data_IF_542962389055
#
_entry.id   IF_542962389055
#
_cell.length_a   1.000
_cell.length_b   1.000
_cell.length_c   1.000
_cell.angle_alpha   90.00
_cell.angle_beta   90.00
_cell.angle_gamma   90.00
#
_symmetry.space_group_name_H-M   'P 1'
#
loop_
_entity.id
_entity.type
_entity.pdbx_description
1 polymer ?
#
# COMPACT_ATOMS: atom_id res chain seq x y z
N UNK A 1 -34.17 17.63 -30.44
CA UNK A 1 -33.74 16.69 -31.07
C UNK A 1 -31.77 16.86 -30.88
N UNK A 2 -31.54 18.11 -31.48
CA UNK A 2 -29.77 18.72 -31.83
C UNK A 2 -29.22 18.40 -30.19
N UNK A 3 -29.59 19.56 -30.01
CA UNK A 3 -29.14 19.83 -28.17
C UNK A 3 -28.44 18.16 -27.52
N UNK A 4 -29.46 17.09 -27.42
CA UNK A 4 -29.84 15.96 -26.67
C UNK A 4 -28.35 15.19 -26.98
N UNK A 5 -28.19 15.24 -28.54
CA UNK A 5 -27.59 14.15 -29.38
C UNK A 5 -26.40 15.28 -29.11
N UNK A 6 -25.84 16.41 -28.73
CA UNK A 6 -24.60 17.05 -28.88
C UNK A 6 -24.20 16.40 -27.40
N UNK A 7 -25.05 16.49 -26.53
CA UNK A 7 -25.10 16.56 -25.20
C UNK A 7 -24.36 15.07 -24.42
N UNK A 8 -25.11 14.18 -25.80
CA UNK A 8 -24.73 12.74 -25.68
C UNK A 8 -23.04 12.78 -26.32
N UNK A 9 -23.21 13.16 -26.93
CA UNK A 9 -21.56 13.03 -28.17
C UNK A 9 -20.05 13.71 -26.28
N UNK A 10 -20.49 15.29 -26.62
CA UNK A 10 -19.86 15.40 -25.41
C UNK A 10 -19.43 14.61 -23.98
N UNK A 11 -20.38 14.42 -23.57
CA UNK A 11 -20.54 13.22 -22.74
C UNK A 11 -19.97 12.11 -22.91
N UNK A 12 -20.25 11.23 -23.83
CA UNK A 12 -19.67 10.05 -24.63
C UNK A 12 -18.23 10.81 -24.51
N UNK A 13 -17.91 11.78 -25.16
CA UNK A 13 -15.86 11.86 -25.89
C UNK A 13 -15.27 12.56 -24.08
N UNK A 14 -15.88 13.06 -23.59
CA UNK A 14 -15.70 13.03 -21.76
C UNK A 14 -14.98 11.92 -21.40
N UNK A 15 -16.18 10.94 -21.35
CA UNK A 15 -15.65 9.26 -20.55
C UNK A 15 -14.70 8.60 -21.01
N UNK A 16 -14.67 8.55 -22.59
CA UNK A 16 -13.39 7.84 -23.27
C UNK A 16 -12.40 8.73 -23.33
N UNK A 17 -11.95 9.74 -23.08
CA UNK A 17 -11.61 11.27 -22.72
C UNK A 17 -10.78 10.40 -21.42
N UNK A 18 -11.60 10.64 -20.48
CA UNK A 18 -11.09 10.29 -18.59
C UNK A 18 -10.74 8.76 -18.73
N UNK A 19 -11.26 7.89 -19.58
CA UNK A 19 -10.82 6.31 -19.37
C UNK A 19 -9.48 6.20 -20.23
N UNK A 20 -9.20 6.69 -21.35
CA UNK A 20 -7.93 7.14 -22.02
C UNK A 20 -6.72 7.64 -21.01
N UNK A 21 -6.78 8.58 -20.57
CA UNK A 21 -6.27 9.02 -19.21
C UNK A 21 -6.37 8.50 -18.15
N UNK A 22 -7.15 7.63 -17.55
CA UNK A 22 -7.14 6.47 -16.41
C UNK A 22 -6.66 5.62 -17.15
N UNK A 23 -6.29 4.98 -18.10
CA UNK A 23 -5.78 3.93 -19.02
C UNK A 23 -4.14 4.22 -18.43
N UNK A 24 -3.74 5.73 -18.88
CA UNK A 24 -2.54 6.22 -18.84
C UNK A 24 -2.18 6.37 -17.80
N UNK A 25 -2.83 6.75 -16.76
CA UNK A 25 -2.40 7.03 -15.50
C UNK A 25 -2.16 5.38 -14.78
N UNK A 26 -2.99 4.52 -15.12
CA UNK A 26 -2.98 2.79 -14.57
C UNK A 26 -2.06 2.30 -15.39
N UNK A 27 -1.23 2.81 -16.58
CA UNK A 27 -0.14 2.39 -17.11
C UNK A 27 0.50 3.18 -16.29
N UNK A 28 0.94 4.07 -16.33
CA UNK A 28 2.30 5.14 -15.49
C UNK A 28 2.42 4.79 -13.84
N UNK A 29 1.32 4.19 -13.45
CA UNK A 29 1.43 3.62 -11.84
C UNK A 29 1.55 1.96 -12.27
N UNK A 30 1.64 1.28 -12.93
CA UNK A 30 1.72 0.16 -13.53
C UNK A 30 3.28 -0.03 -13.75
N UNK A 31 4.05 0.97 -14.70
CA UNK A 31 4.79 0.54 -15.02
C UNK A 31 5.75 1.44 -13.83
N UNK A 32 5.63 2.65 -13.28
CA UNK A 32 6.07 3.05 -11.67
C UNK A 32 6.40 1.50 -10.75
N UNK A 33 5.40 0.98 -10.34
CA UNK A 33 5.14 -0.36 -9.66
C UNK A 33 5.91 -1.12 -10.11
N UNK A 34 6.37 -1.65 -11.61
CA UNK A 34 7.14 -2.55 -11.94
C UNK A 34 8.70 -2.20 -11.82
N UNK A 35 8.88 -0.63 -12.36
CA UNK A 35 10.04 -0.63 -12.06
C UNK A 35 10.58 -0.25 -11.04
N UNK A 36 9.96 -0.49 -10.13
CA UNK A 36 10.48 -0.74 -8.63
C UNK A 36 11.12 -2.43 -8.18
N UNK A 37 11.12 -3.81 -9.38
CA UNK A 37 11.08 -4.30 -9.31
C UNK A 37 11.84 -5.43 -10.82
N UNK A 38 11.67 -4.84 -11.96
CA UNK A 38 12.55 -5.31 -13.06
C UNK A 38 13.79 -5.49 -13.28
N UNK A 39 14.62 -5.40 -12.54
CA UNK A 39 16.16 -5.54 -13.73
C UNK A 39 16.48 -5.97 -14.62
N UNK A 40 15.40 -7.08 -15.49
CA UNK A 40 15.61 -7.48 -16.58
C UNK A 40 15.12 -6.78 -17.79
N UNK A 41 14.20 -5.30 -17.42
CA UNK A 41 13.91 -4.35 -18.52
C UNK A 41 14.97 -3.79 -18.94
N UNK A 42 15.02 -3.75 -20.63
CA UNK A 42 15.88 -2.91 -21.38
C UNK A 42 15.75 -2.23 -22.49
N UNK A 43 15.78 -0.99 -22.46
CA UNK A 43 15.79 0.31 -23.42
C UNK A 43 16.72 0.48 -24.47
N UNK A 44 16.14 0.24 -25.61
CA UNK A 44 17.18 0.59 -27.05
C UNK A 44 16.78 1.89 -27.45
N UNK A 45 18.22 2.87 -28.04
CA UNK A 45 17.27 4.09 -28.63
C UNK A 45 17.96 3.75 -30.16
N UNK A 46 16.52 4.12 -31.06
CA UNK A 46 17.10 3.86 -32.39
C UNK A 46 16.63 4.97 -33.37
N UNK A 47 17.39 4.60 -34.74
CA UNK A 47 17.42 6.36 -35.12
C UNK A 47 16.15 5.69 -36.56
N UNK A 48 16.06 7.20 -37.28
CA UNK A 48 14.83 7.25 -37.99
C UNK A 48 15.37 6.39 -39.45
N UNK A 49 16.87 6.07 -39.56
CA UNK A 49 17.01 5.18 -40.38
C UNK A 49 16.81 3.90 -39.83
N UNK A 50 16.12 2.39 -40.31
CA UNK A 50 16.00 1.67 -39.63
C UNK A 50 17.57 0.57 -40.09
N UNK A 51 18.54 0.83 -40.79
CA UNK A 51 19.47 0.34 -41.56
C UNK A 51 20.35 0.78 -40.14
N UNK A 52 20.86 1.95 -39.83
CA UNK A 52 21.87 2.36 -38.73
C UNK A 52 21.63 2.00 -37.41
N UNK A 53 20.29 1.74 -36.85
CA UNK A 53 19.97 0.99 -35.55
C UNK A 53 19.74 -0.38 -35.30
N UNK A 54 19.56 -1.23 -36.79
CA UNK A 54 19.52 -2.48 -36.84
C UNK A 54 20.45 -3.14 -36.23
N UNK A 55 21.94 -3.07 -36.20
CA UNK A 55 23.24 -3.81 -35.68
C UNK A 55 23.10 -3.77 -33.82
N UNK A 56 22.56 -2.09 -33.96
CA UNK A 56 22.92 -1.63 -32.22
C UNK A 56 21.58 -2.65 -31.49
N UNK A 57 20.48 -2.65 -32.40
CA UNK A 57 19.28 -3.49 -31.81
C UNK A 57 19.47 -5.17 -31.57
N UNK A 58 20.43 -6.10 -32.74
CA UNK A 58 20.57 -7.04 -32.76
C UNK A 58 21.51 -7.40 -31.95
N UNK A 59 22.68 -6.42 -31.59
CA UNK A 59 23.35 -6.76 -30.50
C UNK A 59 22.90 -6.56 -29.23
N UNK A 60 21.71 -5.94 -28.71
CA UNK A 60 21.32 -5.97 -27.31
C UNK A 60 20.29 -7.39 -27.60
N UNK A 61 19.51 -8.21 -28.37
CA UNK A 61 18.74 -8.90 -28.42
C UNK A 61 19.45 -9.96 -28.30
N UNK A 62 21.26 -10.02 -28.95
CA UNK A 62 22.25 -11.70 -28.44
C UNK A 62 22.80 -11.48 -27.71
N UNK A 63 23.36 -10.22 -27.06
CA UNK A 63 24.13 -10.33 -25.41
C UNK A 63 23.36 -9.78 -24.30
N UNK A 64 21.87 -9.36 -24.42
CA UNK A 64 21.37 -9.02 -22.96
C UNK A 64 20.17 -10.23 -22.86
N UNK A 65 19.83 -10.39 -21.48
CA UNK A 65 18.79 -10.90 -21.27
C UNK A 65 17.87 -10.24 -21.37
N UNK A 66 17.00 -10.72 -22.09
CA UNK A 66 15.66 -9.65 -22.28
C UNK A 66 14.33 -10.42 -21.55
N UNK A 67 13.76 -9.58 -20.72
CA UNK A 67 12.45 -10.44 -19.88
C UNK A 67 11.18 -8.77 -20.73
N UNK A 68 12.06 -8.01 -20.84
CA UNK A 68 11.09 -6.58 -21.45
C UNK A 68 11.72 -5.41 -22.31
N UNK A 69 11.65 -5.55 -23.21
CA UNK A 69 12.47 -4.48 -24.27
C UNK A 69 11.59 -3.05 -25.06
N UNK A 70 12.13 -2.09 -24.45
CA UNK A 70 11.54 -1.07 -24.67
C UNK A 70 12.39 -0.36 -26.02
N UNK A 71 11.92 -0.09 -27.27
CA UNK A 71 12.57 0.70 -28.39
C UNK A 71 11.73 2.40 -27.95
N UNK A 72 13.20 3.17 -28.12
CA UNK A 72 12.97 4.73 -27.87
C UNK A 72 13.58 5.11 -29.24
N UNK A 73 12.32 6.14 -29.37
CA UNK A 73 12.56 7.21 -30.54
C UNK A 73 12.54 8.48 -29.97
N UNK A 74 13.31 9.45 -30.87
CA UNK A 74 13.24 11.09 -30.62
C UNK A 74 12.87 11.62 -31.76
N UNK A 75 11.86 11.77 -32.00
CA UNK A 75 11.08 12.78 -32.78
C UNK A 75 11.11 13.96 -32.85
N UNK A 76 12.02 14.64 -34.04
CA UNK A 76 12.42 15.90 -33.67
C UNK A 76 11.46 16.71 -35.05
N UNK A 77 10.94 17.97 -34.45
CA UNK A 77 10.05 18.66 -35.41
C UNK A 77 11.09 19.29 -36.08
N UNK A 78 10.11 19.51 -37.61
CA UNK A 78 11.01 20.22 -38.68
C UNK A 78 10.50 21.64 -38.14
N UNK A 79 11.40 22.54 -38.06
CA UNK A 79 11.30 24.13 -37.41
C UNK A 79 10.96 24.47 -39.30
N UNK A 80 9.62 24.39 -39.16
CA UNK A 80 9.01 24.98 -40.20
C UNK A 80 8.60 26.38 -39.83
N UNK A 81 9.35 27.66 -40.28
CA UNK A 81 8.73 29.33 -40.00
C UNK A 81 7.67 29.60 -41.49
N UNK A 82 6.45 29.77 -40.68
CA UNK A 82 5.12 29.98 -42.11
C UNK A 82 5.58 31.28 -42.72
N UNK A 83 6.25 31.68 -42.38
CA UNK A 83 6.68 33.34 -43.18
C UNK A 83 7.53 33.05 -44.42
N UNK A 84 8.30 32.26 -43.91
CA UNK A 84 9.49 31.90 -44.77
C UNK A 84 9.08 30.81 -45.99
N UNK A 85 7.96 29.90 -45.88
CA UNK A 85 7.45 28.62 -46.39
C UNK A 85 6.42 29.03 -47.34
N UNK A 86 5.75 30.36 -46.62
CA UNK A 86 3.95 30.49 -47.72
C UNK A 86 3.05 29.81 -47.29
N UNK A 87 3.56 28.69 -46.84
CA UNK A 87 2.46 27.32 -46.27
C UNK A 87 1.60 28.53 -44.94
N UNK A 88 0.01 27.63 -45.64
CA UNK A 88 -0.80 28.57 -43.95
C UNK A 88 -0.55 27.43 -42.90
N UNK A 89 -1.06 27.36 -41.64
CA UNK A 89 -0.67 26.76 -40.81
C UNK A 89 -1.54 25.12 -40.42
N UNK A 90 -2.37 24.77 -41.68
CA UNK A 90 -2.82 24.05 -41.15
C UNK A 90 -2.02 23.11 -42.22
N UNK A 91 -1.20 23.32 -43.15
CA UNK A 91 -0.28 22.55 -44.14
C UNK A 91 0.60 22.08 -42.63
N UNK A 92 0.97 22.91 -42.91
CA UNK A 92 2.53 22.89 -41.29
C UNK A 92 1.69 21.91 -40.50
N UNK A 93 0.74 21.78 -40.07
CA UNK A 93 0.02 21.04 -38.68
C UNK A 93 0.43 19.44 -39.86
N UNK A 94 -0.12 19.53 -40.89
CA UNK A 94 -0.83 18.25 -41.68
C UNK A 94 0.92 17.59 -41.76
N UNK A 95 1.55 18.72 -42.41
CA UNK A 95 3.37 17.82 -42.15
C UNK A 95 3.98 17.47 -41.01
N UNK A 96 3.59 18.07 -39.88
CA UNK A 96 3.92 17.98 -38.68
C UNK A 96 3.16 16.30 -38.10
N UNK A 97 1.65 16.29 -38.58
CA UNK A 97 1.16 15.34 -38.04
C UNK A 97 1.62 14.01 -39.00
N UNK A 98 1.98 14.28 -40.64
CA UNK A 98 3.01 12.90 -41.32
C UNK A 98 3.80 12.79 -40.93
N UNK A 99 4.87 13.64 -40.39
CA UNK A 99 6.18 12.95 -39.61
C UNK A 99 6.40 12.23 -38.17
N UNK A 100 5.20 12.90 -37.59
CA UNK A 100 4.86 12.39 -36.56
C UNK A 100 4.51 10.53 -36.57
N UNK A 101 2.99 10.45 -38.05
CA UNK A 101 3.07 9.27 -38.19
C UNK A 101 4.02 7.91 -38.89
N UNK A 102 4.80 8.97 -39.63
CA UNK A 102 6.23 8.38 -40.20
C UNK A 102 7.23 7.31 -39.02
N UNK A 103 7.15 8.53 -38.20
CA UNK A 103 7.94 8.19 -36.77
C UNK A 103 7.05 6.56 -36.00
N UNK A 104 6.30 6.62 -35.90
CA UNK A 104 6.15 5.10 -35.37
C UNK A 104 6.12 4.01 -36.64
N UNK A 105 5.55 4.39 -37.95
CA UNK A 105 5.99 3.27 -38.70
C UNK A 105 7.13 2.76 -38.52
N UNK A 106 8.43 3.82 -38.14
CA UNK A 106 9.51 3.42 -37.86
C UNK A 106 10.13 2.73 -36.19
N UNK A 107 9.15 2.71 -35.85
CA UNK A 107 8.71 2.15 -34.37
C UNK A 107 8.33 0.82 -34.73
N UNK A 108 7.26 0.60 -35.59
CA UNK A 108 6.75 -0.62 -35.97
C UNK A 108 7.78 -1.52 -36.67
N UNK A 109 8.53 -1.33 -37.52
CA UNK A 109 9.97 -1.81 -38.49
C UNK A 109 10.72 -2.30 -37.57
N UNK A 110 11.37 -1.53 -36.35
CA UNK A 110 11.58 -2.55 -35.75
C UNK A 110 11.29 -2.99 -34.38
N UNK A 111 10.24 -3.34 -34.27
CA UNK A 111 9.23 -4.42 -33.40
C UNK A 111 9.33 -5.69 -34.28
N UNK A 112 8.79 -5.97 -35.58
CA UNK A 112 8.69 -6.26 -36.37
C UNK A 112 10.00 -7.28 -36.73
N UNK A 113 11.59 -6.36 -36.75
CA UNK A 113 12.78 -7.08 -36.52
C UNK A 113 13.06 -7.91 -35.04
N UNK A 114 12.49 -7.12 -33.78
CA UNK A 114 12.57 -7.69 -32.47
C UNK A 114 12.06 -9.27 -32.94
N UNK A 115 10.64 -9.56 -33.30
CA UNK A 115 9.85 -10.42 -33.74
C UNK A 115 10.43 -11.58 -34.63
N UNK A 116 10.92 -10.70 -35.38
CA UNK A 116 12.10 -12.05 -36.87
C UNK A 116 13.43 -13.03 -35.52
N UNK A 117 13.96 -11.90 -34.92
CA UNK A 117 14.56 -12.44 -34.05
C UNK A 117 14.26 -13.59 -33.21
N UNK A 118 13.05 -13.97 -32.82
CA UNK A 118 12.50 -14.54 -32.03
C UNK A 118 11.98 -13.77 -30.37
N UNK A 119 11.32 -12.68 -30.06
CA UNK A 119 10.89 -12.08 -28.81
C UNK A 119 9.74 -11.68 -29.19
N UNK A 120 9.07 -12.37 -28.08
CA UNK A 120 7.94 -12.21 -28.05
C UNK A 120 6.79 -10.85 -28.23
N UNK A 121 6.48 -10.36 -29.34
CA UNK A 121 5.57 -9.51 -29.55
C UNK A 121 4.93 -8.69 -28.06
N UNK A 122 4.40 -9.14 -27.26
CA UNK A 122 4.09 -8.73 -26.41
C UNK A 122 4.89 -8.24 -25.10
N UNK A 123 6.40 -8.23 -25.32
CA UNK A 123 7.18 -8.09 -24.71
C UNK A 123 8.07 -6.98 -25.16
N UNK A 124 7.84 -6.39 -26.23
CA UNK A 124 7.82 -5.27 -27.33
C UNK A 124 7.20 -4.09 -27.18
N UNK A 125 7.18 -3.39 -26.37
CA UNK A 125 7.15 -2.06 -26.45
C UNK A 125 7.49 -0.49 -27.25
N UNK A 126 7.08 0.07 -27.58
CA UNK A 126 7.53 1.31 -27.87
C UNK A 126 7.28 2.97 -27.55
N UNK A 127 8.23 3.57 -27.65
CA UNK A 127 8.07 4.99 -27.07
C UNK A 127 8.78 5.62 -28.10
N UNK A 128 7.66 7.23 -28.17
CA UNK A 128 8.28 7.81 -28.93
C UNK A 128 8.34 9.36 -28.00
N UNK A 129 9.09 9.83 -28.04
CA UNK A 129 9.20 11.63 -27.46
C UNK A 129 9.81 12.78 -28.23
N UNK A 130 8.96 13.54 -28.26
CA UNK A 130 9.28 14.64 -29.06
C UNK A 130 10.16 15.66 -28.57
N UNK A 131 11.34 16.16 -29.18
CA UNK A 131 12.57 16.77 -28.47
C UNK A 131 12.90 17.35 -29.45
N UNK A 132 13.84 18.66 -29.35
CA UNK A 132 14.12 19.41 -30.38
C UNK A 132 15.70 18.91 -30.56
N UNK A 133 16.18 18.48 -29.49
CA UNK A 133 17.87 17.54 -29.55
C UNK A 133 17.53 15.94 -29.29
N UNK A 134 17.99 15.22 -29.93
CA UNK A 134 18.51 13.81 -29.87
C UNK A 134 18.76 13.81 -28.19
N UNK A 135 19.89 14.16 -28.47
CA UNK A 135 20.75 13.64 -27.32
C UNK A 135 19.65 14.29 -25.78
N UNK A 136 19.17 15.53 -25.59
CA UNK A 136 18.53 15.91 -24.67
C UNK A 136 17.49 14.87 -24.28
N UNK A 137 16.12 14.35 -25.57
CA UNK A 137 15.58 13.74 -25.53
C UNK A 137 15.61 12.36 -24.70
N UNK A 138 16.90 11.55 -25.35
CA UNK A 138 17.14 10.21 -24.49
C UNK A 138 17.47 10.46 -23.16
N UNK A 139 17.60 11.54 -23.09
CA UNK A 139 18.46 11.99 -21.47
C UNK A 139 16.82 12.19 -20.54
N UNK A 140 15.89 13.22 -21.29
CA UNK A 140 14.76 13.07 -20.88
C UNK A 140 13.53 11.75 -20.65
N UNK A 141 13.47 11.00 -21.23
CA UNK A 141 13.32 9.28 -21.28
C UNK A 141 13.56 8.93 -20.15
N UNK A 142 14.93 8.98 -20.16
CA UNK A 142 15.68 7.71 -18.90
C UNK A 142 15.13 8.45 -17.60
N UNK A 143 15.27 9.82 -17.59
CA UNK A 143 14.52 10.44 -16.08
C UNK A 143 13.24 9.91 -16.27
N UNK A 144 12.19 10.23 -17.07
CA UNK A 144 10.62 9.86 -17.21
C UNK A 144 10.20 8.83 -16.96
N UNK A 145 11.35 7.63 -17.38
CA UNK A 145 10.92 6.03 -17.21
C UNK A 145 11.78 5.46 -16.51
N UNK A 146 12.72 6.42 -15.15
CA UNK A 146 13.14 5.84 -14.37
C UNK A 146 14.29 5.21 -15.35
N UNK A 147 14.67 4.70 -16.38
CA UNK A 147 15.70 3.79 -17.58
C UNK A 147 17.19 3.36 -16.39
N UNK A 148 16.79 2.15 -16.65
CA UNK A 148 18.23 1.56 -15.15
C UNK A 148 19.33 1.18 -16.25
N UNK A 149 18.68 0.23 -17.42
CA UNK A 149 19.83 -0.05 -18.59
C UNK A 149 19.23 0.13 -20.17
N UNK A 150 20.31 0.80 -20.73
CA UNK A 150 20.06 1.82 -22.16
C UNK A 150 20.70 1.48 -23.09
N UNK A 151 20.81 0.68 -24.39
CA UNK A 151 21.25 0.64 -25.38
C UNK A 151 21.12 1.49 -26.39
N UNK A 152 22.51 2.23 -26.66
CA UNK A 152 22.42 3.18 -27.91
C UNK A 152 23.45 2.99 -29.00
N UNK A 153 23.15 3.74 -30.26
CA UNK A 153 24.87 4.04 -30.90
C UNK A 153 25.67 4.73 -30.32
N UNK A 154 26.78 4.25 -30.75
CA UNK A 154 28.03 5.08 -29.81
C UNK A 154 28.61 6.34 -31.29
N UNK A 155 28.18 5.82 -32.76
CA UNK A 155 28.57 6.86 -33.80
C UNK A 155 27.26 6.45 -34.44
N UNK A 156 27.75 7.03 -36.07
CA UNK A 156 27.27 6.59 -36.90
C UNK A 156 27.78 5.66 -37.94
N UNK A 157 27.38 4.60 -37.99
CA UNK A 157 27.71 3.20 -38.67
C UNK A 157 28.74 3.42 -40.07
N UNK A 158 28.64 4.66 -40.36
CA UNK A 158 29.84 5.06 -41.19
C UNK A 158 30.61 5.91 -41.11
N UNK A 159 31.20 6.32 -39.86
CA UNK A 159 32.05 6.64 -39.05
C UNK A 159 32.81 5.23 -38.31
N UNK A 160 32.92 4.40 -38.33
CA UNK A 160 33.13 3.01 -37.91
C UNK A 160 34.62 2.67 -38.14
N UNK A 161 35.38 2.90 -37.34
CA UNK A 161 36.92 2.13 -38.14
C UNK A 161 37.19 0.93 -36.83
N UNK A 162 37.90 0.05 -37.71
CA UNK A 162 38.20 -1.32 -37.08
C UNK A 162 39.04 -0.82 -35.49
N UNK A 163 39.03 -0.83 -34.30
CA UNK A 163 39.87 -0.76 -33.45
C UNK A 163 39.46 0.82 -32.69
N UNK A 164 38.09 0.96 -32.70
CA UNK A 164 38.08 2.72 -32.29
C UNK A 164 37.19 2.22 -30.63
N UNK A 165 37.75 3.14 -30.06
CA UNK A 165 38.12 2.98 -28.55
C UNK A 165 37.27 4.19 -27.83
N UNK A 166 36.98 5.32 -28.90
CA UNK A 166 36.30 6.84 -28.19
C UNK A 166 35.40 7.11 -28.94
N UNK A 167 34.47 7.66 -28.02
CA UNK A 167 33.23 8.10 -28.31
C UNK A 167 33.13 9.29 -29.80
N UNK A 168 32.75 9.37 -30.64
CA UNK A 168 32.82 10.35 -31.50
C UNK A 168 31.64 10.90 -31.76
N UNK A 169 30.61 10.45 -31.24
CA UNK A 169 29.23 11.21 -31.58
C UNK A 169 29.04 12.26 -30.13
N UNK A 170 28.58 13.80 -30.50
CA UNK A 170 27.95 14.63 -29.62
C UNK A 170 26.55 13.96 -28.94
N UNK A 171 25.34 13.55 -29.63
CA UNK A 171 24.53 13.20 -28.90
C UNK A 171 24.64 11.69 -27.63
N UNK A 172 25.98 11.01 -28.07
CA UNK A 172 26.12 10.09 -27.20
C UNK A 172 27.01 10.54 -26.02
N UNK A 173 28.02 11.06 -26.19
CA UNK A 173 29.02 12.29 -25.23
C UNK A 173 27.63 13.01 -24.46
N UNK A 174 26.51 13.92 -25.08
CA UNK A 174 25.83 14.48 -24.16
C UNK A 174 25.06 13.53 -23.04
N UNK A 175 24.60 12.38 -23.63
CA UNK A 175 23.50 11.18 -23.05
C UNK A 175 24.82 10.63 -21.72
N UNK A 176 25.95 10.20 -22.36
CA UNK A 176 26.59 9.88 -21.49
C UNK A 176 27.09 10.71 -19.97
N UNK A 177 26.97 11.94 -20.00
CA UNK A 177 27.07 12.88 -19.28
C UNK A 177 26.12 13.39 -18.64
N UNK A 178 24.91 13.32 -18.77
CA UNK A 178 23.74 13.69 -18.62
C UNK A 178 23.00 12.96 -18.27
N UNK A 179 23.13 11.58 -18.22
CA UNK A 179 21.85 10.52 -17.79
C UNK A 179 22.20 10.50 -16.59
N UNK A 180 21.41 9.61 -15.53
CA UNK A 180 21.69 9.90 -14.24
C UNK A 180 22.71 8.61 -14.11
N UNK A 181 23.39 8.88 -13.14
CA UNK A 181 24.49 7.68 -12.74
C UNK A 181 24.21 6.18 -12.37
N UNK A 182 23.06 5.86 -11.71
CA UNK A 182 22.08 4.58 -11.54
C UNK A 182 21.74 4.01 -13.26
N UNK A 183 21.35 4.65 -14.69
CA UNK A 183 21.29 4.15 -15.44
C UNK A 183 23.13 3.75 -16.52
N UNK A 184 22.65 2.60 -16.80
CA UNK A 184 24.07 1.40 -16.85
C UNK A 184 23.86 1.68 -18.64
N UNK A 185 24.48 1.96 -19.11
CA UNK A 185 24.74 2.29 -20.69
C UNK A 185 25.76 1.83 -21.58
N UNK A 186 25.26 1.21 -22.63
CA UNK A 186 25.79 0.34 -23.52
C UNK A 186 25.97 1.31 -25.10
N UNK A 187 27.37 1.34 -25.29
CA UNK A 187 27.38 2.32 -26.59
C UNK A 187 27.98 1.29 -27.77
N UNK A 188 26.94 0.96 -28.70
CA UNK A 188 27.83 0.50 -29.65
C UNK A 188 27.77 0.59 -31.30
N UNK A 189 28.60 0.24 -31.83
CA UNK A 189 28.44 0.63 -33.37
C UNK A 189 28.84 -0.51 -34.25
N UNK A 190 28.00 -0.21 -35.45
CA UNK A 190 28.59 -1.59 -36.31
C UNK A 190 28.71 -2.97 -35.71
N UNK A 191 27.40 -3.20 -34.75
CA UNK A 191 27.30 -4.47 -34.17
C UNK A 191 28.41 -4.81 -33.31
N UNK A 192 29.13 -4.06 -32.68
CA UNK A 192 30.01 -4.11 -31.74
C UNK A 192 30.12 -3.24 -30.31
N UNK A 193 30.33 -3.84 -29.34
CA UNK A 193 30.28 -3.02 -27.94
C UNK A 193 31.14 -2.16 -27.88
N UNK A 194 31.43 -0.62 -28.41
CA UNK A 194 32.43 0.25 -27.92
C UNK A 194 32.93 0.37 -26.52
N UNK A 195 31.65 0.74 -25.70
CA UNK A 195 32.04 1.88 -24.61
C UNK A 195 30.89 0.68 -23.67
N UNK A 196 30.98 0.79 -22.35
CA UNK A 196 29.87 0.54 -21.46
C UNK A 196 30.41 1.71 -20.11
N UNK A 197 29.20 2.67 -19.80
CA UNK A 197 28.94 3.09 -18.73
C UNK A 197 28.44 2.36 -17.95
N UNK A 198 29.32 1.96 -16.54
CA UNK A 198 28.43 1.38 -15.46
C UNK A 198 27.21 2.19 -14.64
N UNK A 199 26.23 1.43 -14.22
CA UNK A 199 25.54 1.80 -13.41
C UNK A 199 25.68 1.74 -11.86
N UNK A 200 25.82 2.78 -11.47
CA UNK A 200 26.10 2.92 -10.11
C UNK A 200 25.02 3.18 -9.23
N UNK A 201 24.10 2.31 -8.43
CA UNK A 201 23.53 2.16 -7.58
C UNK A 201 24.01 2.49 -5.98
N UNK A 202 24.04 3.47 -5.43
CA UNK A 202 24.40 3.20 -4.07
C UNK A 202 23.61 2.48 -3.15
N UNK A 203 23.31 1.55 -3.01
CA UNK A 203 23.14 0.68 -2.19
C UNK A 203 23.93 1.17 -0.71
N UNK A 204 23.66 2.17 0.31
CA UNK A 204 24.32 2.58 1.15
C UNK A 204 24.84 1.28 2.04
N UNK A 205 25.76 0.84 2.39
CA UNK A 205 26.66 0.41 3.30
C UNK A 205 27.02 -0.95 2.71
N UNK A 206 28.39 -1.13 2.04
CA UNK A 206 29.31 -2.30 1.77
C UNK A 206 30.61 -1.41 2.38
N UNK A 207 31.48 -2.43 3.21
CA UNK A 207 32.26 -2.16 3.76
C UNK A 207 33.40 -3.30 3.14
N UNK A 208 34.25 -2.76 2.36
CA UNK A 208 35.21 -3.42 1.08
C UNK A 208 35.38 -2.92 0.03
N UNK A 209 35.81 -1.68 -0.27
CA UNK A 209 36.12 -1.91 -1.40
C UNK A 209 37.34 -1.04 -1.48
N UNK A 210 39.06 -1.19 -0.94
CA UNK A 210 39.91 -0.18 -0.29
C UNK A 210 40.50 0.20 -2.11
N UNK A 211 40.50 1.73 -2.36
CA UNK A 211 41.53 2.17 -2.99
C UNK A 211 41.52 3.51 -2.56
N UNK A 212 42.76 3.89 -2.03
CA UNK A 212 43.31 4.67 -1.40
C UNK A 212 42.91 6.79 -1.48
N UNK A 213 42.65 7.31 -0.45
CA UNK A 213 42.60 8.52 -0.26
C UNK A 213 42.71 8.45 0.80
N UNK A 214 44.16 8.78 1.01
CA UNK A 214 45.07 8.60 2.38
C UNK A 214 45.01 10.19 2.80
N UNK A 215 44.49 10.49 3.88
CA UNK A 215 44.66 11.87 4.90
C UNK A 215 43.59 13.03 4.54
N UNK A 216 42.44 13.07 5.25
CA UNK A 216 42.20 14.20 6.05
C UNK A 216 41.72 13.89 7.45
N UNK A 217 41.99 14.01 8.43
CA UNK A 217 41.34 13.55 9.74
C UNK A 217 40.48 14.92 10.07
N UNK A 218 39.60 14.41 10.74
CA UNK A 218 38.65 15.93 11.63
C UNK A 218 38.04 16.52 10.61
N UNK A 219 36.43 16.41 10.42
CA UNK A 219 35.51 17.44 11.23
C UNK A 219 34.05 16.62 10.92
N UNK A 220 33.92 16.49 12.21
CA UNK A 220 32.45 16.25 12.34
C UNK A 220 31.75 17.64 12.57
N UNK A 221 31.10 17.39 12.20
CA UNK A 221 29.80 18.67 11.95
C UNK A 221 29.95 19.85 10.94
N UNK A 222 29.46 19.83 9.99
CA UNK A 222 28.38 20.61 9.20
C UNK A 222 27.91 19.84 7.91
N UNK A 223 26.22 20.13 8.59
CA UNK A 223 25.46 20.45 6.93
C UNK A 223 26.20 21.37 6.63
N UNK A 224 26.56 21.51 5.15
CA UNK A 224 26.56 22.66 4.14
C UNK A 224 25.80 22.34 2.91
N UNK A 225 25.23 23.00 1.94
CA UNK A 225 24.38 22.61 0.74
C UNK A 225 25.36 22.29 -0.21
N UNK A 226 24.85 21.51 -1.34
CA UNK A 226 25.65 21.29 -2.51
C UNK A 226 25.30 22.57 -3.74
N UNK A 227 26.06 23.48 -2.97
CA UNK A 227 25.80 25.10 -4.25
C UNK A 227 26.92 25.67 -4.79
N UNK A 228 28.46 24.98 -4.45
CA UNK A 228 29.75 25.28 -4.84
C UNK A 228 30.68 24.27 -5.57
N UNK A 229 29.91 23.62 -6.77
CA UNK A 229 31.01 22.98 -7.58
C UNK A 229 30.75 22.85 -9.35
N UNK A 230 30.37 24.36 -9.32
CA UNK A 230 30.51 24.54 -10.85
C UNK A 230 30.26 26.45 -10.87
N UNK A 231 31.96 26.61 -10.82
CA UNK A 231 32.13 27.95 -11.37
C UNK A 231 33.29 27.34 -13.05
N UNK A 232 32.86 28.12 -13.75
CA UNK A 232 33.44 27.97 -15.24
C UNK A 232 32.71 26.29 -16.15
N UNK A 233 31.97 26.77 -17.38
CA UNK A 233 32.08 27.89 -18.22
C UNK A 233 30.47 28.68 -18.66
N UNK A 234 30.88 29.84 -18.83
CA UNK A 234 30.03 30.73 -19.37
C UNK A 234 29.91 30.83 -20.67
N UNK A 235 28.95 30.05 -21.53
CA UNK A 235 28.00 29.68 -22.76
C UNK A 235 26.83 29.99 -22.83
N UNK A 236 26.20 31.48 -23.38
CA UNK A 236 24.86 31.66 -23.35
C UNK A 236 23.92 31.56 -24.04
N UNK A 237 23.76 30.35 -24.41
CA UNK A 237 22.33 29.94 -25.01
C UNK A 237 21.59 29.26 -24.04
N UNK A 238 20.28 29.75 -24.18
CA UNK A 238 18.78 29.17 -23.28
C UNK A 238 18.65 27.74 -23.76
N UNK A 239 19.59 26.93 -22.49
CA UNK A 239 19.15 25.78 -22.27
C UNK A 239 18.17 25.40 -21.74
N UNK A 240 16.61 24.82 -21.82
CA UNK A 240 15.81 24.92 -21.13
C UNK A 240 16.39 23.73 -20.28
N UNK A 241 16.09 23.88 -19.06
CA UNK A 241 17.60 23.34 -18.33
C UNK A 241 17.03 22.13 -17.69
N UNK A 242 18.71 21.36 -18.17
CA UNK A 242 18.06 19.19 -17.63
C UNK A 242 18.26 19.61 -16.41
N UNK A 243 19.14 20.13 -15.28
CA UNK A 243 18.97 20.76 -14.30
C UNK A 243 17.34 20.46 -13.22
N UNK A 244 16.26 20.71 -13.84
CA UNK A 244 14.95 20.68 -13.37
C UNK A 244 14.89 19.38 -13.27
N UNK A 245 14.90 18.21 -14.04
CA UNK A 245 14.63 16.78 -13.84
C UNK A 245 15.50 15.82 -13.16
N UNK A 246 16.67 16.22 -13.69
CA UNK A 246 18.23 15.75 -12.80
C UNK A 246 17.25 16.20 -10.66
N UNK A 247 17.04 17.07 -10.86
CA UNK A 247 16.11 17.47 -9.31
C UNK A 247 15.00 16.95 -9.11
N UNK A 248 13.93 16.78 -10.05
CA UNK A 248 13.00 15.79 -9.75
C UNK A 248 12.85 14.52 -9.49
N UNK A 249 14.22 13.98 -10.70
CA UNK A 249 14.16 12.18 -10.37
C UNK A 249 14.92 12.01 -8.60
N UNK A 250 16.10 12.79 -8.35
CA UNK A 250 16.25 12.13 -7.16
C UNK A 250 15.81 12.19 -6.30
N UNK A 251 14.72 13.31 -5.79
CA UNK A 251 13.52 13.78 -5.61
C UNK A 251 12.67 12.56 -5.29
N UNK A 252 12.19 12.16 -6.71
CA UNK A 252 10.88 11.10 -6.51
C UNK A 252 11.71 9.75 -6.14
N UNK A 253 12.79 9.46 -6.62
CA UNK A 253 13.38 8.24 -5.68
C UNK A 253 13.80 8.16 -4.23
N UNK A 254 14.11 9.22 -3.87
CA UNK A 254 14.10 9.49 -2.46
C UNK A 254 13.04 9.37 -1.77
N UNK A 255 11.82 9.97 -2.42
CA UNK A 255 10.50 9.80 -2.08
C UNK A 255 9.77 7.84 -2.46
N UNK A 256 10.49 7.39 -3.04
CA UNK A 256 10.32 5.90 -3.52
C UNK A 256 10.88 5.36 -2.16
N UNK A 257 12.10 5.66 -1.55
CA UNK A 257 12.58 4.68 -0.53
C UNK A 257 11.79 5.43 0.56
N UNK A 258 11.35 6.12 0.84
CA UNK A 258 10.93 6.51 2.34
C UNK A 258 9.11 6.27 1.89
N UNK A 259 8.24 6.25 0.83
CA UNK A 259 7.13 4.78 0.52
C UNK A 259 7.82 3.96 1.27
N UNK A 260 8.90 2.86 0.85
CA UNK A 260 9.09 1.55 0.85
C UNK A 260 9.21 1.06 2.35
N UNK A 261 9.95 2.37 2.91
CA UNK A 261 10.53 2.20 4.50
C UNK A 261 8.81 2.30 5.13
N UNK A 262 7.91 3.32 4.75
CA UNK A 262 6.74 3.30 5.48
C UNK A 262 6.16 2.02 4.94
N UNK A 263 6.16 1.60 4.42
CA UNK A 263 5.36 0.19 4.05
C UNK A 263 5.90 -0.72 4.70
N UNK A 264 7.59 -1.47 4.99
CA UNK A 264 7.73 -2.47 5.29
C UNK A 264 7.38 -2.16 7.24
N UNK A 265 7.30 -0.87 7.80
CA UNK A 265 7.01 -0.75 8.95
C UNK A 265 5.45 -1.00 8.70
N UNK A 266 5.03 -0.75 7.96
CA UNK A 266 3.17 -0.86 8.11
C UNK A 266 3.11 -2.68 8.27
N UNK A 267 3.91 -2.87 7.41
CA UNK A 267 3.95 -4.69 7.24
C UNK A 267 4.26 -5.21 8.79
N UNK A 268 5.32 -4.79 9.05
CA UNK A 268 5.84 -5.87 10.20
C UNK A 268 4.49 -5.17 11.23
N UNK A 269 4.31 -4.32 11.93
CA UNK A 269 3.06 -3.57 12.59
C UNK A 269 1.65 -4.73 12.17
N UNK A 270 1.17 -4.91 10.82
CA UNK A 270 0.34 -5.54 10.79
C UNK A 270 0.72 -7.25 10.65
N UNK A 271 2.31 -7.65 10.80
CA UNK A 271 2.00 -9.61 11.10
C UNK A 271 2.25 -8.95 12.81
N UNK A 272 2.20 -8.09 13.35
CA UNK A 272 2.47 -7.88 14.88
C UNK A 272 0.75 -8.17 15.30
N UNK A 273 0.42 -7.54 14.62
CA UNK A 273 -1.25 -7.43 15.30
C UNK A 273 -2.16 -8.63 14.88
N UNK A 274 -1.66 -9.04 13.97
CA UNK A 274 -1.99 -10.64 13.35
C UNK A 274 -1.79 -11.50 14.01
N UNK A 275 -0.50 -11.92 14.91
CA UNK A 275 -0.22 -12.42 15.99
C UNK A 275 -0.87 -12.21 16.96
N UNK A 276 -1.26 -11.03 18.10
CA UNK A 276 -1.68 -10.63 18.50
C UNK A 276 -3.00 -11.40 18.44
N UNK A 277 -3.68 -11.07 17.29
CA UNK A 277 -4.98 -11.90 17.21
C UNK A 277 -5.45 -13.25 16.96
N UNK A 278 -4.07 -13.72 16.70
CA UNK A 278 -4.32 -15.42 16.48
C UNK A 278 -3.97 -16.01 18.13
N UNK A 279 -3.47 -15.23 19.07
CA UNK A 279 -3.43 -15.40 20.31
C UNK A 279 -4.51 -15.15 21.35
N UNK A 280 -4.76 -13.97 20.72
CA UNK A 280 -6.10 -13.57 21.34
C UNK A 280 -7.86 -14.58 20.84
N UNK A 281 -7.35 -15.40 19.39
CA UNK A 281 -8.62 -16.20 19.24
C UNK A 281 -7.87 -17.53 20.41
N UNK A 282 -6.88 -17.94 20.53
CA UNK A 282 -6.75 -18.81 21.09
C UNK A 282 -7.03 -18.90 22.47
N UNK A 283 -6.61 -17.68 23.24
CA UNK A 283 -7.45 -17.62 24.99
C UNK A 283 -8.97 -17.44 24.62
N UNK A 284 -9.84 -17.02 23.00
CA UNK A 284 -11.13 -16.98 23.59
C UNK A 284 -11.73 -18.60 23.21
N UNK A 285 -10.99 -19.11 22.33
CA UNK A 285 -10.78 -21.20 21.90
C UNK A 285 -10.90 -21.17 23.38
N UNK A 286 -10.32 -21.56 24.55
CA UNK A 286 -10.01 -21.88 25.68
C UNK A 286 -11.30 -21.04 26.75
N UNK A 287 -11.24 -20.26 26.35
CA UNK A 287 -12.70 -19.50 27.35
C UNK A 287 -13.62 -20.12 27.44
N UNK A 288 -14.19 -20.18 25.76
CA UNK A 288 -15.04 -21.45 25.11
C UNK A 288 -15.37 -22.87 25.57
N UNK A 289 -14.22 -23.38 25.48
CA UNK A 289 -14.06 -24.78 26.04
C UNK A 289 -14.57 -24.98 27.57
N UNK A 290 -13.60 -24.10 28.50
CA UNK A 290 -13.74 -24.01 29.49
C UNK A 290 -15.77 -23.87 29.96
N UNK A 291 -15.81 -22.57 29.25
CA UNK A 291 -17.34 -22.64 29.61
C UNK A 291 -18.37 -23.76 29.13
N UNK A 292 -17.87 -24.03 28.50
CA UNK A 292 -18.57 -25.47 27.72
C UNK A 292 -18.44 -26.68 28.47
N UNK A 293 -17.15 -26.78 29.41
CA UNK A 293 -17.05 -28.14 30.13
C UNK A 293 -18.02 -27.27 31.78
N UNK A 294 -17.80 -26.17 31.89
CA UNK A 294 -18.59 -25.38 33.82
C UNK A 294 -20.10 -25.08 33.51
N UNK A 295 -20.53 -25.55 32.19
CA UNK A 295 -21.85 -25.13 32.34
C UNK A 295 -22.54 -25.78 32.73
N UNK A 296 -22.36 -27.24 32.11
CA UNK A 296 -23.20 -28.73 32.31
C UNK A 296 -22.87 -29.17 33.62
N UNK A 297 -21.09 -29.03 33.95
CA UNK A 297 -20.69 -29.75 35.48
C UNK A 297 -21.26 -28.84 36.76
N UNK A 298 -21.63 -27.27 36.29
CA UNK A 298 -22.65 -26.77 37.53
C UNK A 298 -24.16 -27.22 37.18
N UNK A 299 -24.44 -27.47 36.10
CA UNK A 299 -26.04 -27.55 36.17
C UNK A 299 -26.36 -29.10 36.53
N UNK A 300 -25.47 -30.33 36.29
CA UNK A 300 -25.43 -31.40 36.81
C UNK A 300 -25.54 -31.45 38.47
N UNK A 301 -24.32 -30.72 38.85
CA UNK A 301 -24.15 -29.96 40.46
C UNK A 301 -25.46 -29.79 41.03
N UNK A 302 -26.25 -28.83 40.35
CA UNK A 302 -27.66 -28.14 40.85
C UNK A 302 -28.57 -29.34 40.73
N UNK A 303 -28.65 -29.70 39.53
CA UNK A 303 -30.01 -31.10 39.46
C UNK A 303 -29.67 -31.96 40.44
N UNK A 304 -28.80 -32.74 41.12
CA UNK A 304 -28.38 -33.36 41.48
C UNK A 304 -28.71 -32.85 43.10
N UNK A 305 -28.54 -31.83 43.51
CA UNK A 305 -28.92 -30.78 44.69
C UNK A 305 -30.05 -30.77 44.44
N UNK A 306 -30.92 -30.08 43.83
CA UNK A 306 -32.54 -30.54 43.52
C UNK A 306 -33.22 -32.08 43.88
N UNK A 307 -32.94 -32.87 43.52
CA UNK A 307 -33.55 -33.86 43.60
C UNK A 307 -32.90 -34.60 44.68
N UNK A 308 -32.28 -34.40 45.08
CA UNK A 308 -31.61 -34.94 46.71
C UNK A 308 -32.92 -33.76 47.18
N UNK A 309 -32.87 -32.46 47.13
CA UNK A 309 -33.63 -31.76 48.15
C UNK A 309 -35.71 -32.07 47.64
N UNK A 310 -35.97 -32.53 46.57
CA UNK A 310 -36.78 -33.37 46.58
C UNK A 310 -36.79 -34.26 47.34
N UNK A 311 -36.23 -35.24 46.97
CA UNK A 311 -36.24 -36.88 48.15
C UNK A 311 -36.62 -36.12 49.50
N UNK A 312 -36.16 -35.48 49.83
CA UNK A 312 -35.72 -34.72 51.06
C UNK A 312 -36.75 -34.70 51.85
N UNK A 313 -37.85 -33.98 50.54
CA UNK A 313 -39.30 -33.43 51.26
C UNK A 313 -40.26 -33.85 51.28
N UNK A 314 -40.10 -34.92 50.20
CA UNK A 314 -41.13 -35.90 49.83
C UNK A 314 -40.96 -37.13 50.90
N UNK A 315 -39.82 -37.13 51.51
CA UNK A 315 -39.35 -38.23 52.61
C UNK A 315 -40.09 -37.51 54.15
N UNK A 316 -40.11 -36.38 54.16
CA UNK A 316 -40.58 -35.61 55.12
C UNK A 316 -41.94 -35.41 55.00
N UNK A 317 -42.38 -35.69 53.98
CA UNK A 317 -44.07 -35.62 53.37
C UNK A 317 -44.97 -37.07 53.46
N UNK A 318 -43.93 -37.76 53.38
CA UNK A 318 -44.19 -39.25 54.24
C UNK A 318 -44.25 -39.36 55.32
N UNK A 319 -43.36 -38.69 56.35
CA UNK A 319 -43.21 -38.51 57.91
C UNK A 319 -44.16 -38.15 58.25
N UNK A 320 -44.34 -36.60 57.95
CA UNK A 320 -45.48 -35.73 57.69
C UNK A 320 -47.30 -36.54 57.98
N UNK A 321 -47.48 -37.96 56.33
CA UNK A 321 -48.62 -38.57 56.78
C UNK A 321 -49.29 -39.52 57.08
N UNK A 322 -48.03 -40.06 57.53
CA UNK A 322 -47.74 -41.37 58.87
C UNK A 322 -48.66 -41.24 59.90
N UNK A 323 -48.50 -40.13 60.21
CA UNK A 323 -49.42 -39.33 61.72
C UNK A 323 -50.92 -39.06 61.62
N UNK A 324 -51.37 -39.32 60.46
CA UNK A 324 -52.89 -39.15 60.26
C UNK A 324 -54.06 -39.85 60.22
N UNK A 325 -53.73 -41.10 60.95
CA UNK A 325 -55.42 -41.13 61.56
C UNK A 325 -55.62 -40.08 62.80
N UNK A 326 -56.76 -40.10 62.52
CA UNK A 326 -57.85 -39.00 63.48
C UNK A 326 -57.19 -37.48 64.10
N UNK A 327 -58.03 -36.73 63.44
CA UNK A 327 -58.38 -35.56 63.97
C UNK A 327 -57.31 -34.72 65.12
N UNK A 328 -56.65 -33.13 64.63
CA UNK A 328 -57.35 -31.98 65.12
C UNK A 328 -56.93 -30.89 64.04
N UNK A 329 -57.35 -30.08 64.30
CA UNK A 329 -57.41 -28.43 64.21
C UNK A 329 -55.99 -28.27 64.03
N UNK A 330 -55.40 -27.00 63.30
CA UNK A 330 -54.43 -26.19 63.96
C UNK A 330 -53.14 -25.89 63.03
N UNK A 331 -52.88 -25.09 62.25
CA UNK A 331 -51.01 -24.37 61.85
C UNK A 331 -50.60 -25.59 61.02
N UNK A 332 -50.31 -25.63 59.96
CA UNK A 332 -48.85 -25.31 59.40
C UNK A 332 -49.03 -24.33 58.33
N UNK A 333 -48.85 -23.20 59.51
CA UNK A 333 -48.52 -21.86 58.69
C UNK A 333 -46.85 -22.62 58.17
N UNK A 334 -46.76 -22.81 56.54
CA UNK A 334 -45.36 -22.21 55.85
C UNK A 334 -45.20 -20.74 56.56
N UNK A 335 -44.55 -20.65 56.78
CA UNK A 335 -43.56 -20.01 56.94
C UNK A 335 -42.61 -19.56 55.86
N UNK A 336 -43.08 -19.97 54.84
CA UNK A 336 -41.55 -19.22 53.77
C UNK A 336 -41.50 -17.51 54.63
N UNK A 337 -40.85 -17.77 55.00
CA UNK A 337 -39.74 -16.56 55.37
C UNK A 337 -39.74 -15.13 54.30
N UNK A 338 -40.88 -14.17 54.42
CA UNK A 338 -41.08 -13.23 53.71
C UNK A 338 -39.71 -12.19 53.52
N UNK A 339 -38.36 -12.97 54.47
CA UNK A 339 -37.43 -11.95 53.52
C UNK A 339 -37.48 -12.28 52.14
N UNK A 340 -36.37 -11.41 51.47
CA UNK A 340 -36.11 -11.08 50.05
C UNK A 340 -34.82 -12.01 50.25
N UNK A 341 -34.54 -13.27 49.09
CA UNK A 341 -33.78 -13.50 48.64
C UNK A 341 -32.62 -12.61 48.54
N UNK A 342 -31.57 -13.40 49.15
CA UNK A 342 -30.09 -12.19 48.94
C UNK A 342 -29.87 -11.92 47.77
N UNK A 343 -29.88 -12.57 45.89
CA UNK A 343 -29.71 -11.65 45.05
C UNK A 343 -30.35 -10.68 44.81
N UNK A 344 -31.78 -10.87 45.67
CA UNK A 344 -32.43 -8.98 45.33
C UNK A 344 -31.69 -8.08 46.13
N UNK A 345 -31.18 -8.64 46.99
CA UNK A 345 -30.44 -7.31 47.66
C UNK A 345 -29.24 -6.88 47.07
N UNK A 346 -29.41 -5.48 46.91
CA UNK A 346 -28.20 -4.32 46.48
C UNK A 346 -27.22 -4.59 47.26
N UNK A 347 -25.81 -4.78 47.08
CA UNK A 347 -24.73 -4.98 48.02
C UNK A 347 -24.73 -3.45 48.37
N UNK A 348 -24.92 -2.20 47.74
CA UNK A 348 -24.40 -1.02 48.24
C UNK A 348 -25.09 -0.50 49.72
N UNK A 349 -26.97 -0.43 48.68
CA UNK A 349 -27.67 -0.06 49.83
C UNK A 349 -28.01 -1.00 50.74
N UNK A 350 -28.36 -2.16 50.77
CA UNK A 350 -28.49 -3.32 51.27
C UNK A 350 -30.34 -3.23 51.31
N UNK A 351 -30.67 -2.90 50.35
CA UNK A 351 -32.33 -3.08 50.00
C UNK A 351 -32.89 -4.00 48.76
N UNK A 352 -34.04 -4.06 48.51
CA UNK A 352 -34.75 -4.97 47.41
C UNK A 352 -34.52 -3.82 46.32
N UNK A 353 -33.69 -4.12 45.32
CA UNK A 353 -33.73 -3.91 43.90
C UNK A 353 -34.88 -3.25 43.34
N UNK A 354 -34.89 -2.09 42.81
CA UNK A 354 -36.13 -2.24 42.42
C UNK A 354 -35.50 -1.73 40.71
N UNK A 355 -34.39 -1.22 40.62
CA UNK A 355 -34.00 -0.98 39.30
C UNK A 355 -32.36 -1.95 39.27
N UNK A 356 -32.13 -3.07 39.16
CA UNK A 356 -31.10 -3.48 38.74
C UNK A 356 -30.20 -3.47 37.43
N UNK A 357 -29.01 -2.60 37.96
CA UNK A 357 -27.82 -2.77 36.68
C UNK A 357 -26.76 -3.44 37.11
N UNK A 358 -26.30 -3.60 35.71
CA UNK A 358 -24.84 -4.63 35.80
C UNK A 358 -23.84 -3.56 35.98
N UNK A 359 -22.91 -3.66 36.57
CA UNK A 359 -21.69 -3.12 36.21
C UNK A 359 -20.60 -3.83 35.65
N UNK A 360 -19.20 -2.81 35.43
CA UNK A 360 -17.99 -3.81 34.85
C UNK A 360 -17.62 -4.80 35.01
N UNK A 361 -17.68 -4.79 36.44
CA UNK A 361 -17.31 -6.26 36.76
C UNK A 361 -18.04 -7.47 36.87
N UNK A 362 -19.58 -7.41 36.79
CA UNK A 362 -20.51 -7.95 36.32
C UNK A 362 -21.25 -8.48 37.82
N UNK A 363 -21.13 -7.52 38.56
CA UNK A 363 -22.09 -7.67 39.54
C UNK A 363 -23.41 -6.63 39.58
N UNK A 364 -24.53 -6.93 39.82
CA UNK A 364 -25.54 -6.45 39.74
C UNK A 364 -25.76 -5.74 41.08
N UNK A 365 -26.35 -4.14 41.04
CA UNK A 365 -26.17 -3.03 41.76
C UNK A 365 -27.76 -2.55 41.51
N UNK A 366 -28.65 -1.54 42.62
CA UNK A 366 -29.46 -0.34 42.40
C UNK A 366 -28.72 0.62 41.47
N UNK A 367 -29.87 0.78 40.45
CA UNK A 367 -28.66 1.79 39.22
C UNK A 367 -28.54 3.45 40.04
N UNK A 368 -29.30 3.66 40.96
CA UNK A 368 -29.45 5.43 41.55
C UNK A 368 -27.75 4.69 43.28
N UNK A 369 -28.08 4.04 43.42
CA UNK A 369 -26.58 3.32 44.27
C UNK A 369 -25.38 3.37 43.60
N UNK A 370 -25.24 2.70 42.68
CA UNK A 370 -24.31 2.77 41.61
C UNK A 370 -23.62 4.07 40.98
N UNK A 371 -24.90 4.67 40.50
CA UNK A 371 -24.65 6.00 40.08
C UNK A 371 -24.40 7.11 41.38
N UNK A 372 -24.19 7.01 42.61
CA UNK A 372 -24.14 8.13 43.63
C UNK A 372 -22.79 7.42 43.90
N UNK A 373 -22.19 6.01 44.06
CA UNK A 373 -20.93 5.76 43.99
C UNK A 373 -19.89 5.74 43.05
N UNK A 374 -20.46 6.23 41.68
CA UNK A 374 -19.36 6.67 40.94
C UNK A 374 -19.41 8.28 40.56
N UNK A 375 -20.93 9.55 40.65
CA UNK A 375 -20.38 10.46 40.61
C UNK A 375 -19.50 10.94 42.10
N UNK A 376 -19.67 10.05 43.44
CA UNK A 376 -18.58 10.55 44.56
C UNK A 376 -17.11 10.31 44.32
N UNK A 377 -16.74 10.02 42.86
CA UNK A 377 -15.34 9.77 42.66
C UNK A 377 -14.67 8.63 42.43
N UNK A 378 -15.41 7.66 42.59
CA UNK A 378 -14.94 6.18 42.88
C UNK A 378 -14.66 5.39 41.33
N UNK A 379 -14.01 4.93 41.29
CA UNK A 379 -13.58 4.35 39.85
C UNK A 379 -13.45 2.91 40.24
N UNK A 380 -13.84 2.04 41.13
CA UNK A 380 -13.72 1.21 42.18
C UNK A 380 -14.56 0.23 42.10
N UNK A 381 -15.12 -1.16 42.05
CA UNK A 381 -15.99 -2.27 42.22
C UNK A 381 -16.59 -1.96 43.78
N UNK A 382 -17.60 -1.73 44.05
CA UNK A 382 -18.47 -2.03 45.37
C UNK A 382 -17.53 -3.17 46.13
N UNK A 383 -18.41 -4.35 45.24
CA UNK A 383 -17.90 -5.56 45.91
C UNK A 383 -16.21 -5.68 46.09
N UNK A 384 -16.17 -5.40 44.74
CA UNK A 384 -14.53 -6.40 45.17
C UNK A 384 -13.01 -5.15 45.33
N UNK A 385 -13.63 -4.12 45.20
CA UNK A 385 -12.52 -2.82 45.36
C UNK A 385 -11.34 -2.88 44.48
N UNK A 386 -11.95 -3.65 43.34
CA UNK A 386 -10.86 -3.47 41.97
C UNK A 386 -11.64 -2.74 40.49
N UNK A 387 -10.68 -1.85 39.97
CA UNK A 387 -11.28 -0.29 39.17
C UNK A 387 -11.82 -1.03 38.43
N UNK A 388 -13.01 -0.85 37.86
CA UNK A 388 -14.35 -0.72 36.83
C UNK A 388 -13.12 -1.00 35.24
N UNK A 389 -13.60 -1.42 34.66
CA UNK A 389 -12.98 -1.20 32.93
C UNK A 389 -13.85 -0.05 32.34
N UNK A 390 -14.90 0.08 33.06
CA UNK A 390 -15.75 1.21 32.46
C UNK A 390 -16.78 1.44 33.16
N UNK A 391 -17.52 2.59 32.91
CA UNK A 391 -18.30 3.68 34.28
C UNK A 391 -20.32 3.28 33.71
N UNK A 392 -20.21 2.39 32.29
CA UNK A 392 -21.24 2.05 31.54
C UNK A 392 -22.21 0.92 32.85
N UNK A 393 -23.26 1.30 32.61
CA UNK A 393 -24.67 0.21 33.37
C UNK A 393 -25.33 -0.10 32.47
N UNK A 394 -25.68 -0.95 32.82
CA UNK A 394 -26.85 -2.37 31.69
C UNK A 394 -27.67 -2.90 32.61
N UNK A 395 -28.74 -2.44 32.42
CA UNK A 395 -30.45 -2.58 32.75
C UNK A 395 -30.31 -3.99 32.81
N UNK A 396 -30.61 -5.08 34.43
CA UNK A 396 -31.23 -6.36 34.34
C UNK A 396 -32.38 -6.43 34.19
N UNK A 397 -32.67 -6.42 33.10
CA UNK A 397 -34.50 -6.10 33.02
C UNK A 397 -35.21 -7.66 33.49
N UNK A 398 -34.34 -9.15 33.52
CA UNK A 398 -34.12 -10.24 34.26
C UNK A 398 -34.57 -10.37 35.51
N UNK A 399 -33.52 -9.42 36.05
CA UNK A 399 -34.04 -9.61 37.52
C UNK A 399 -34.99 -8.61 37.80
N UNK A 400 -35.22 -7.74 37.74
CA UNK A 400 -36.02 -6.63 37.69
C UNK A 400 -37.78 -7.64 37.31
N UNK A 401 -37.94 -8.50 36.63
CA UNK A 401 -39.11 -8.97 36.62
C UNK A 401 -39.54 -9.62 37.36
N UNK A 402 -38.22 -10.85 38.33
CA UNK A 402 -38.33 -11.92 38.95
C UNK A 402 -38.62 -11.02 40.23
N UNK A 403 -38.19 -9.69 40.85
CA UNK A 403 -37.92 -8.99 42.18
C UNK A 403 -40.00 -8.54 41.96
N UNK A 404 -40.21 -7.82 40.46
CA UNK A 404 -41.74 -7.65 40.79
C UNK A 404 -42.31 -8.82 41.06
N UNK A 405 -42.08 -9.95 40.64
CA UNK A 405 -43.34 -10.85 40.33
C UNK A 405 -42.73 -11.76 42.16
N UNK A 406 -42.15 -11.86 43.04
CA UNK A 406 -41.77 -11.77 44.02
C UNK A 406 -42.53 -10.83 45.00
N UNK A 407 -42.40 -9.71 44.98
CA UNK A 407 -43.04 -8.92 45.38
C UNK A 407 -44.66 -8.76 45.34
N UNK A 408 -45.32 -9.12 44.32
CA UNK A 408 -46.37 -9.64 44.05
C UNK A 408 -46.78 -10.70 44.89
N UNK A 409 -46.09 -11.61 44.97
CA UNK A 409 -46.94 -13.24 45.83
C UNK A 409 -46.31 -12.87 47.19
N UNK A 410 -45.60 -11.61 47.68
CA UNK A 410 -45.52 -11.47 49.15
C UNK A 410 -46.73 -10.39 49.36
N UNK A 411 -47.22 -9.68 48.62
CA UNK A 411 -48.32 -8.46 49.48
C UNK A 411 -49.44 -8.99 49.97
#
# INVERSE_FOLDING_TARGET
MCIYITLLIVRCLIVLFWEREKSSLRRKKKSMAEALIDDDTVYVAVSKDVSESRLTLTWALRHLQLKKLYLLHVHQPISIDPTSSGLEQSEIDAIQASELTSSYEILHKYRDICVDEGIIEQDVDISNILANNVGEGIVELIYENNIKKLVMGAAADSQYSEGMVNIISRKTDYVTRHAPHCCKIWLVCNGNLIQTREGRFDRRGSPHSSESLTNLQGLDSALVPYEEAVRAEHDNESHFSARGFETMYYEEQRRGLEIEERRRKAEEELNRVRAENENMKGIQKELEEQLYIDCPRRFEMFEKERDEAIKTAEELLRLLNLDNSESASSSFQRSVSNEPPQYFICPISQEVMREPSFAADGFTYETEALREWLNNGHETSPMTNLKLAHSNLVPNRALRSAIQEWLQGNS
#
